data_IF_377748215196
#
_entry.id   IF_377748215196
#
_cell.length_a   1.000
_cell.length_b   1.000
_cell.length_c   1.000
_cell.angle_alpha   90.00
_cell.angle_beta   90.00
_cell.angle_gamma   90.00
#
_symmetry.space_group_name_H-M   'P 1'
#
loop_
_entity.id
_entity.type
_entity.pdbx_description
1 polymer ?
#
# COMPACT_ATOMS: atom_id res chain seq x y z
N UNK A 1 -11.47 45.59 40.59
CA UNK A 1 -12.08 44.55 39.59
C UNK A 1 -11.03 43.42 39.74
N UNK A 2 -12.47 42.13 39.93
CA UNK A 2 -11.39 40.97 40.41
C UNK A 2 -11.81 40.50 39.42
N UNK A 3 -11.20 40.12 38.37
CA UNK A 3 -11.79 38.52 37.12
C UNK A 3 -11.66 37.24 37.76
N UNK A 4 -12.65 36.77 37.88
CA UNK A 4 -13.07 35.77 38.53
C UNK A 4 -11.63 34.50 37.87
N UNK A 5 -11.04 34.13 38.55
CA UNK A 5 -9.82 33.45 37.80
C UNK A 5 -10.23 31.84 37.60
N UNK A 6 -11.56 31.70 37.82
CA UNK A 6 -12.27 30.68 37.34
C UNK A 6 -12.86 30.36 35.90
N UNK A 7 -13.33 31.86 35.27
CA UNK A 7 -13.26 31.83 34.18
C UNK A 7 -12.45 31.87 32.99
N UNK A 8 -10.80 32.10 33.59
CA UNK A 8 -9.83 31.99 32.64
C UNK A 8 -9.50 30.40 32.31
N UNK A 9 -10.04 29.33 33.39
CA UNK A 9 -9.34 27.82 33.16
C UNK A 9 -10.87 27.39 32.68
N UNK A 10 -11.94 27.94 32.46
CA UNK A 10 -12.96 27.49 31.00
C UNK A 10 -12.56 27.54 29.99
N UNK A 11 -12.45 28.53 29.53
CA UNK A 11 -11.80 29.03 28.39
C UNK A 11 -10.20 28.18 27.88
N UNK A 12 -9.25 27.16 28.44
CA UNK A 12 -8.47 27.18 28.40
C UNK A 12 -8.92 25.79 27.79
N UNK A 13 -9.82 24.70 28.48
CA UNK A 13 -10.45 23.85 28.05
C UNK A 13 -11.07 23.36 26.65
N UNK A 14 -11.22 24.65 26.12
CA UNK A 14 -12.09 24.64 24.90
C UNK A 14 -11.09 24.33 23.83
N UNK A 15 -9.38 24.69 24.15
CA UNK A 15 -8.69 24.43 22.38
C UNK A 15 -8.36 23.09 22.52
N UNK A 16 -8.96 22.23 22.54
CA UNK A 16 -8.85 20.46 22.68
C UNK A 16 -8.66 20.85 20.70
N UNK A 17 -7.02 20.46 20.58
CA UNK A 17 -6.66 20.68 19.08
C UNK A 17 -7.20 19.10 18.63
N UNK A 18 -8.22 18.99 17.84
CA UNK A 18 -8.66 17.72 17.47
C UNK A 18 -7.67 17.73 16.47
N UNK A 19 -6.58 17.30 16.78
CA UNK A 19 -5.25 16.47 15.38
C UNK A 19 -5.98 15.46 14.68
N UNK A 20 -6.98 15.67 13.59
CA UNK A 20 -6.72 14.32 12.58
C UNK A 20 -5.86 13.99 12.12
N UNK A 21 -5.23 12.75 12.12
CA UNK A 21 -4.08 12.06 11.34
C UNK A 21 -4.57 11.77 10.07
N UNK A 22 -4.49 12.66 8.89
CA UNK A 22 -5.08 12.20 8.00
C UNK A 22 -4.12 11.56 7.12
N UNK A 23 -4.40 10.61 7.06
CA UNK A 23 -3.18 9.49 5.64
C UNK A 23 -3.76 9.17 4.56
N UNK A 24 -3.08 9.79 3.55
CA UNK A 24 -3.30 9.76 1.88
C UNK A 24 -2.51 9.45 1.01
N UNK A 25 -3.02 8.16 -0.33
CA UNK A 25 -2.29 8.73 -1.29
C UNK A 25 -2.33 9.23 -1.99
N UNK A 26 -0.80 9.86 -2.72
CA UNK A 26 -0.94 10.84 -3.07
C UNK A 26 0.44 9.80 -4.67
N UNK A 27 0.01 11.21 -6.03
CA UNK A 27 0.92 10.56 -7.13
C UNK A 27 2.15 11.43 -6.85
N UNK A 28 3.31 10.35 -6.63
CA UNK A 28 4.81 10.72 -6.60
C UNK A 28 5.19 12.61 -7.19
N UNK A 29 5.84 13.05 -7.25
CA UNK A 29 5.74 14.21 -7.70
C UNK A 29 7.42 14.28 -8.70
N UNK A 30 8.41 12.99 -7.95
CA UNK A 30 9.78 12.44 -8.44
C UNK A 30 9.30 11.32 -9.01
N UNK A 31 10.39 10.89 -9.86
CA UNK A 31 10.21 9.68 -10.69
C UNK A 31 12.12 8.82 -10.04
N UNK A 32 12.45 9.58 -9.34
CA UNK A 32 14.15 9.05 -8.39
C UNK A 32 14.19 7.66 -8.42
N UNK A 33 12.97 6.90 -7.74
CA UNK A 33 13.04 5.51 -7.53
C UNK A 33 13.08 4.54 -8.62
N UNK A 34 12.86 5.31 -9.96
CA UNK A 34 12.61 4.14 -11.07
C UNK A 34 14.04 2.97 -11.15
N UNK A 35 15.29 3.44 -11.20
CA UNK A 35 16.22 3.27 -11.55
C UNK A 35 16.55 1.74 -10.81
N UNK A 36 16.58 2.84 -8.92
CA UNK A 36 16.88 1.42 -7.91
C UNK A 36 16.09 0.38 -7.92
N UNK A 37 14.41 1.05 -8.36
CA UNK A 37 13.12 -0.62 -7.98
C UNK A 37 13.54 -1.32 -9.15
N UNK A 38 13.99 -1.05 -10.74
CA UNK A 38 14.50 -1.78 -11.60
C UNK A 38 15.43 -2.78 -11.45
N UNK A 39 17.05 -2.33 -10.55
CA UNK A 39 17.81 -2.85 -10.16
C UNK A 39 17.28 -3.79 -9.23
N UNK A 40 16.45 -3.41 -8.12
CA UNK A 40 16.80 -4.22 -7.30
C UNK A 40 15.51 -5.93 -7.73
N UNK A 41 14.81 -5.07 -8.59
CA UNK A 41 13.77 -5.85 -9.15
C UNK A 41 14.73 -7.32 -9.99
N UNK A 42 15.75 -6.84 -10.90
CA UNK A 42 16.73 -7.77 -11.48
C UNK A 42 17.50 -8.30 -10.77
N UNK A 43 17.78 -7.83 -9.92
CA UNK A 43 19.01 -8.43 -8.25
C UNK A 43 17.96 -9.69 -8.02
N UNK A 44 16.71 -9.11 -7.56
CA UNK A 44 15.72 -10.21 -7.36
C UNK A 44 14.87 -11.50 -8.07
N UNK A 45 15.56 -11.42 -9.19
CA UNK A 45 15.87 -12.36 -10.12
C UNK A 45 14.49 -12.06 -11.26
N UNK A 46 14.44 -11.28 -11.34
CA UNK A 46 13.01 -10.24 -12.17
C UNK A 46 13.58 -10.14 -13.67
N UNK A 47 12.91 -10.39 -14.87
CA UNK A 47 13.73 -9.45 -16.29
C UNK A 47 12.44 -8.52 -16.64
N UNK A 48 12.71 -8.18 -17.70
CA UNK A 48 11.42 -7.58 -18.03
C UNK A 48 10.64 -6.84 -17.68
N UNK A 49 11.10 -6.05 -16.23
CA UNK A 49 10.56 -5.04 -15.30
C UNK A 49 9.36 -4.48 -16.00
N UNK A 50 8.69 -4.37 -15.50
CA UNK A 50 7.59 -2.96 -15.94
C UNK A 50 7.13 -2.48 -14.49
N UNK A 51 7.21 -1.00 -14.22
CA UNK A 51 6.45 -0.33 -13.14
C UNK A 51 5.25 0.17 -13.68
N UNK A 52 4.32 0.18 -12.67
CA UNK A 52 2.98 0.60 -12.89
C UNK A 52 3.21 2.18 -12.34
N UNK A 53 3.52 3.12 -12.71
CA UNK A 53 3.41 4.60 -12.50
C UNK A 53 1.52 4.56 -11.94
N UNK A 54 0.89 4.60 -12.68
CA UNK A 54 -0.76 4.34 -12.26
C UNK A 54 -1.04 4.44 -10.87
N UNK A 55 -0.08 2.84 -10.67
CA UNK A 55 -0.69 2.38 -9.20
C UNK A 55 0.78 2.59 -8.32
N UNK A 56 1.27 3.87 -8.74
CA UNK A 56 2.57 3.85 -7.80
C UNK A 56 2.11 5.21 -6.86
N UNK A 57 2.33 4.99 -5.42
CA UNK A 57 1.87 6.94 -4.44
C UNK A 57 2.80 6.97 -3.75
N UNK A 58 2.90 8.19 -3.03
CA UNK A 58 3.42 8.56 -2.17
C UNK A 58 2.17 8.21 -1.18
N UNK A 59 2.64 7.22 0.46
CA UNK A 59 1.57 7.50 1.50
C UNK A 59 2.33 8.82 2.40
N UNK A 60 1.48 9.89 2.49
CA UNK A 60 1.41 10.55 3.32
C UNK A 60 0.47 10.88 4.48
N UNK A 61 1.20 11.38 5.55
CA UNK A 61 0.62 10.94 6.87
C UNK A 61 0.97 12.56 7.42
N UNK A 62 -0.76 13.46 7.48
CA UNK A 62 -0.30 14.63 8.04
C UNK A 62 0.74 15.40 7.65
N UNK A 63 0.87 15.52 6.38
CA UNK A 63 1.67 16.30 5.25
C UNK A 63 2.71 15.87 4.86
N UNK A 64 3.22 14.93 5.92
CA UNK A 64 4.85 14.09 6.07
C UNK A 64 5.06 12.87 4.45
N UNK A 65 5.64 12.85 4.05
CA UNK A 65 5.61 11.69 3.04
C UNK A 65 6.46 10.64 4.43
N UNK A 66 5.76 9.19 4.39
CA UNK A 66 5.98 8.37 5.40
C UNK A 66 6.96 6.97 4.32
N UNK A 67 6.49 7.38 2.92
CA UNK A 67 7.62 6.54 2.01
C UNK A 67 6.30 6.10 0.68
N UNK A 68 6.82 5.46 -0.05
CA UNK A 68 6.67 5.72 -1.66
C UNK A 68 5.98 3.77 -1.85
N UNK A 69 5.13 3.73 -2.15
CA UNK A 69 4.63 2.51 -2.37
C UNK A 69 4.63 2.43 -4.30
N UNK A 70 5.57 1.44 -4.45
CA UNK A 70 6.11 1.44 -6.06
C UNK A 70 5.54 -0.04 -6.17
N UNK A 71 4.59 0.05 -7.45
CA UNK A 71 3.82 -0.95 -8.12
C UNK A 71 4.67 -1.70 -9.09
N UNK A 72 4.31 -2.92 -9.78
CA UNK A 72 4.97 -3.66 -11.33
C UNK A 72 5.42 -4.45 -11.17
N UNK A 73 6.00 -5.47 -12.43
CA UNK A 73 5.73 -6.44 -12.47
C UNK A 73 7.02 -7.11 -13.46
N UNK A 74 7.30 -8.04 -12.90
CA UNK A 74 8.33 -8.52 -14.12
C UNK A 74 8.70 -10.43 -14.01
N UNK A 75 9.33 -11.18 -15.03
CA UNK A 75 8.90 -12.45 -15.27
C UNK A 75 10.32 -12.91 -14.68
N UNK A 76 10.01 -14.13 -13.80
CA UNK A 76 11.25 -14.90 -13.30
C UNK A 76 11.48 -16.12 -14.57
N UNK A 77 12.74 -15.96 -14.82
CA UNK A 77 13.35 -16.52 -15.87
C UNK A 77 12.54 -16.93 -17.22
N UNK A 78 12.04 -15.54 -17.45
CA UNK A 78 11.25 -15.00 -18.67
C UNK A 78 10.38 -15.62 -18.56
N UNK A 79 9.75 -16.28 -18.40
CA UNK A 79 8.73 -17.16 -18.72
C UNK A 79 7.36 -16.95 -17.02
N UNK A 80 7.56 -16.81 -15.82
CA UNK A 80 6.16 -16.58 -15.05
C UNK A 80 6.42 -15.28 -14.84
N UNK A 81 5.04 -14.56 -14.86
CA UNK A 81 4.74 -12.78 -14.83
C UNK A 81 4.82 -13.21 -13.27
N UNK A 82 5.44 -12.10 -12.36
CA UNK A 82 5.45 -11.88 -11.06
C UNK A 82 4.99 -10.12 -10.85
N UNK A 83 4.24 -10.38 -9.94
CA UNK A 83 3.71 -9.05 -9.47
C UNK A 83 4.94 -8.58 -8.20
N UNK A 84 4.84 -6.98 -8.13
CA UNK A 84 5.70 -6.76 -6.95
C UNK A 84 5.48 -5.50 -6.24
N UNK A 85 6.16 -5.30 -5.19
CA UNK A 85 5.83 -4.05 -4.27
C UNK A 85 7.05 -3.63 -3.63
N UNK A 86 7.46 -2.46 -4.60
CA UNK A 86 8.56 -1.71 -3.73
C UNK A 86 8.10 -0.61 -2.71
N UNK A 87 9.11 -0.70 -1.36
CA UNK A 87 8.62 0.39 -0.22
C UNK A 87 9.97 1.26 -0.68
N UNK A 88 9.97 3.02 -0.69
CA UNK A 88 10.90 3.06 -0.30
C UNK A 88 11.13 4.77 0.64
N UNK A 89 11.23 4.95 1.57
CA UNK A 89 10.83 5.86 2.46
C UNK A 89 11.49 7.46 2.14
N UNK A 90 12.02 7.37 1.29
CA UNK A 90 12.84 8.77 0.70
C UNK A 90 12.09 9.14 -0.52
N UNK A 91 11.53 8.27 -1.13
CA UNK A 91 10.98 8.15 -2.76
C UNK A 91 12.31 7.44 -3.75
N UNK A 92 13.31 7.83 -3.33
CA UNK A 92 14.56 6.98 -4.33
C UNK A 92 15.23 5.38 -3.69
N UNK A 93 15.58 5.35 -2.68
CA UNK A 93 15.81 4.39 -2.60
C UNK A 93 15.30 3.17 -1.71
N UNK A 94 15.20 1.83 -2.19
CA UNK A 94 14.48 0.85 -1.98
C UNK A 94 14.82 0.27 -0.63
N UNK A 95 13.70 0.46 0.57
CA UNK A 95 14.43 -0.47 2.09
C UNK A 95 13.68 -1.57 1.75
N UNK A 96 12.29 -2.08 1.22
CA UNK A 96 11.61 -3.26 0.76
C UNK A 96 11.49 -3.43 -0.32
N UNK A 97 11.38 -4.93 -0.91
CA UNK A 97 11.09 -5.90 -1.75
C UNK A 97 10.38 -6.81 -1.66
N UNK A 98 9.04 -6.66 -1.98
CA UNK A 98 8.31 -7.79 -1.82
C UNK A 98 7.50 -8.53 -3.89
N UNK A 99 7.76 -9.94 -3.26
CA UNK A 99 7.11 -10.47 -4.63
C UNK A 99 6.05 -10.54 -4.59
N UNK A 100 5.01 -11.00 -4.79
CA UNK A 100 3.61 -11.25 -4.19
C UNK A 100 2.86 -12.31 -5.70
N UNK A 101 1.99 -11.97 -6.03
CA UNK A 101 1.32 -13.05 -6.86
C UNK A 101 2.49 -13.18 -8.65
N UNK A 102 2.62 -14.83 -8.18
CA UNK A 102 3.30 -15.15 -9.31
C UNK A 102 4.48 -15.97 -8.21
N UNK A 103 4.29 -16.05 -7.39
CA UNK A 103 5.33 -15.83 -6.30
C UNK A 103 5.21 -16.94 -4.86
N UNK A 104 5.68 -18.05 -4.43
CA UNK A 104 5.31 -17.93 -3.19
C UNK A 104 3.68 -18.08 -2.71
N UNK A 105 3.01 -17.75 -1.74
CA UNK A 105 1.39 -18.38 -1.83
C UNK A 105 0.90 -18.46 -3.13
N UNK A 106 1.18 -17.91 -4.02
CA UNK A 106 0.51 -17.57 -5.50
C UNK A 106 1.32 -17.71 -6.62
N UNK A 107 2.54 -19.12 -6.39
CA UNK A 107 3.07 -19.65 -7.39
C UNK A 107 2.07 -20.77 -8.23
N UNK A 108 0.78 -21.07 -8.21
CA UNK A 108 -0.07 -21.35 -9.25
C UNK A 108 -0.78 -20.26 -9.92
N UNK A 109 -0.03 -19.25 -9.90
CA UNK A 109 -1.46 -17.92 -10.92
C UNK A 109 0.00 -17.31 -11.50
N UNK A 110 -0.11 -16.46 -12.51
CA UNK A 110 0.26 -15.75 -12.91
C UNK A 110 0.02 -13.84 -12.54
N UNK A 111 0.63 -13.25 -12.27
CA UNK A 111 0.21 -11.83 -12.33
C UNK A 111 0.00 -11.13 -13.90
N UNK A 112 -1.06 -10.71 -13.99
CA UNK A 112 -1.51 -10.09 -15.49
C UNK A 112 -1.32 -8.69 -14.94
N UNK A 113 -2.07 -7.83 -14.10
CA UNK A 113 -1.96 -6.38 -13.87
C UNK A 113 -2.25 -6.01 -12.45
N UNK A 114 -1.56 -4.89 -11.84
CA UNK A 114 -2.03 -4.22 -10.49
C UNK A 114 -3.40 -3.35 -11.00
N UNK A 115 -4.62 -3.94 -10.76
CA UNK A 115 -5.90 -2.96 -11.03
C UNK A 115 -5.88 -1.95 -10.11
N UNK A 116 -5.72 -1.65 -8.60
CA UNK A 116 -6.17 -0.45 -7.66
C UNK A 116 -5.06 -0.84 -6.98
N UNK A 117 -4.80 0.27 -6.33
CA UNK A 117 -4.06 0.41 -4.45
C UNK A 117 -4.54 1.43 -3.90
N UNK A 118 -4.97 0.74 -2.90
CA UNK A 118 -5.56 1.84 -1.87
C UNK A 118 -5.92 1.57 -0.09
N UNK A 119 -6.29 2.20 0.46
CA UNK A 119 -6.58 2.14 1.93
C UNK A 119 -7.60 1.56 2.08
N UNK A 120 -8.02 0.32 2.88
CA UNK A 120 -9.18 -0.53 3.38
C UNK A 120 -9.33 -0.11 4.52
N UNK A 121 -8.51 0.43 5.57
CA UNK A 121 -8.85 0.98 6.95
C UNK A 121 -9.51 2.00 6.85
N UNK A 122 -10.27 2.21 8.55
CA UNK A 122 -10.82 3.80 8.56
C UNK A 122 -10.03 5.15 8.66
N UNK A 123 -10.34 5.85 8.64
CA UNK A 123 -9.29 7.33 8.91
C UNK A 123 -9.50 7.33 10.37
N UNK A 124 -8.05 7.75 10.42
CA UNK A 124 -7.33 7.87 11.81
C UNK A 124 -7.38 6.09 12.44
N UNK A 125 -7.35 5.09 11.94
CA UNK A 125 -6.90 3.54 12.56
C UNK A 125 -5.32 3.67 12.95
N UNK A 126 -5.20 3.10 14.17
CA UNK A 126 -4.10 3.15 14.40
C UNK A 126 -3.41 1.95 13.79
N UNK A 127 -3.95 0.95 13.03
CA UNK A 127 -3.60 -0.17 12.48
C UNK A 127 -3.85 0.21 10.70
N UNK A 128 -3.25 1.29 10.07
CA UNK A 128 -3.50 1.57 8.63
C UNK A 128 -3.30 0.31 7.70
N UNK A 129 -4.22 0.18 7.00
CA UNK A 129 -4.22 -1.04 6.32
C UNK A 129 -4.45 -0.73 4.54
N UNK A 130 -3.97 -1.32 3.98
CA UNK A 130 -3.63 -0.81 2.34
C UNK A 130 -3.50 -2.00 1.52
N UNK A 131 -4.49 -2.40 0.83
CA UNK A 131 -4.91 -3.14 -0.33
C UNK A 131 -4.38 -2.80 -1.60
N UNK A 132 -3.69 -3.90 -1.84
CA UNK A 132 -3.28 -4.17 -3.96
C UNK A 132 -4.27 -4.95 -4.22
N UNK A 133 -4.83 -4.64 -5.54
CA UNK A 133 -5.75 -5.68 -5.78
C UNK A 133 -4.84 -5.99 -6.96
N UNK A 134 -5.30 -7.20 -7.66
CA UNK A 134 -4.64 -8.14 -9.13
C UNK A 134 -5.80 -8.59 -10.13
N UNK A 135 -5.50 -8.46 -11.21
CA UNK A 135 -5.78 -9.24 -12.01
C UNK A 135 -4.87 -10.29 -12.04
N UNK A 136 -5.38 -11.67 -11.93
CA UNK A 136 -4.27 -12.60 -11.82
C UNK A 136 -4.68 -13.56 -12.79
N UNK A 137 -3.70 -14.34 -13.79
CA UNK A 137 -3.84 -15.77 -14.89
C UNK A 137 -3.54 -16.58 -14.55
N UNK A 138 -4.95 -17.76 -14.18
CA UNK A 138 -4.33 -18.85 -14.08
C UNK A 138 -4.73 -19.61 -15.35
N UNK A 139 -4.48 -21.06 -15.46
CA UNK A 139 -4.13 -22.00 -16.85
C UNK A 139 -5.25 -21.30 -17.67
N UNK A 140 -6.93 -21.59 -17.37
CA UNK A 140 -7.74 -21.22 -18.19
C UNK A 140 -8.84 -20.23 -17.67
N UNK A 141 -8.47 -19.19 -17.05
CA UNK A 141 -9.07 -18.04 -16.82
C UNK A 141 -8.08 -16.55 -15.98
N UNK A 142 -8.90 -15.60 -16.01
CA UNK A 142 -8.63 -14.39 -15.46
C UNK A 142 -9.12 -14.74 -14.02
N UNK A 143 -8.61 -14.21 -12.96
CA UNK A 143 -9.46 -14.14 -11.36
C UNK A 143 -8.92 -12.83 -11.07
N UNK A 144 -8.88 -12.44 -9.69
CA UNK A 144 -9.02 -11.18 -8.28
C UNK A 144 -8.20 -12.01 -7.84
N UNK A 145 -7.50 -11.38 -7.08
CA UNK A 145 -6.32 -11.65 -5.91
C UNK A 145 -5.96 -10.36 -4.74
N UNK A 146 -5.58 -10.52 -3.63
CA UNK A 146 -5.41 -9.55 -3.05
C UNK A 146 -4.10 -9.69 -2.17
N UNK A 147 -3.24 -8.36 -2.14
CA UNK A 147 -2.57 -8.48 -1.05
C UNK A 147 -2.53 -6.87 -0.44
N UNK A 148 -2.87 -7.31 1.30
CA UNK A 148 -2.91 -6.72 2.04
C UNK A 148 -1.57 -6.23 3.12
N UNK A 149 -1.43 -4.90 3.00
CA UNK A 149 -0.35 -4.72 3.69
C UNK A 149 -0.79 -3.44 4.79
N UNK A 150 -0.31 -3.81 6.23
CA UNK A 150 0.06 -2.65 6.98
C UNK A 150 1.02 -2.12 7.41
N UNK A 151 0.85 -0.56 7.89
CA UNK A 151 2.26 0.29 7.89
C UNK A 151 2.84 0.34 9.21
N UNK A 152 3.86 0.15 9.13
CA UNK A 152 4.58 0.47 10.36
C UNK A 152 5.14 1.43 10.33
N UNK A 153 4.62 2.57 11.62
CA UNK A 153 4.98 4.16 11.90
C UNK A 153 6.71 4.32 11.76
N UNK A 154 7.37 4.36 10.59
CA UNK A 154 8.71 4.91 10.69
C UNK A 154 9.42 3.85 9.78
N UNK A 155 9.35 2.87 10.03
CA UNK A 155 9.72 1.19 9.89
C UNK A 155 9.28 0.85 8.20
N UNK A 156 8.03 0.50 7.27
CA UNK A 156 7.75 0.66 6.56
C UNK A 156 6.57 0.09 6.27
N UNK A 157 6.35 -1.08 5.72
CA UNK A 157 5.29 -2.03 5.48
C UNK A 157 5.62 -3.08 6.02
N UNK A 158 4.39 -4.38 5.89
CA UNK A 158 4.42 -5.46 6.56
C UNK A 158 2.93 -6.44 5.65
N UNK A 159 3.10 -7.51 5.50
CA UNK A 159 2.40 -8.31 5.04
C UNK A 159 1.60 -8.70 6.41
N UNK A 160 -0.13 -8.75 5.84
CA UNK A 160 -1.23 -8.67 6.70
C UNK A 160 -1.82 -9.80 5.81
N UNK A 161 -1.13 -11.25 6.61
CA UNK A 161 -1.95 -12.39 6.23
C UNK A 161 -2.72 -12.47 6.23
N UNK A 162 -3.68 -12.68 7.57
CA UNK A 162 -5.04 -12.62 8.29
C UNK A 162 -6.22 -12.04 7.16
N UNK A 163 -5.95 -10.81 7.15
CA UNK A 163 -6.39 -10.22 6.03
C UNK A 163 -6.78 -10.47 4.54
N UNK A 164 -5.53 -10.85 4.17
CA UNK A 164 -5.02 -10.75 2.94
C UNK A 164 -6.07 -12.57 2.79
N UNK A 165 -5.84 -13.95 3.34
CA UNK A 165 -6.72 -14.70 3.54
C UNK A 165 -8.01 -14.29 3.21
N UNK A 166 -8.71 -13.55 4.65
CA UNK A 166 -9.78 -13.19 4.69
C UNK A 166 -10.79 -12.46 3.09
N UNK A 167 -10.13 -12.06 2.79
CA UNK A 167 -10.39 -12.15 1.28
C UNK A 167 -10.05 -13.10 0.16
N UNK A 168 -9.68 -13.97 0.38
CA UNK A 168 -8.85 -14.41 -1.05
C UNK A 168 -10.78 -14.83 -0.99
N UNK A 169 -10.90 -15.41 -2.58
CA UNK A 169 -11.91 -15.94 -3.30
C UNK A 169 -13.40 -14.71 -3.25
N UNK A 170 -13.07 -13.73 -2.66
CA UNK A 170 -14.42 -12.88 -2.15
C UNK A 170 -14.63 -12.16 -3.39
N UNK A 171 -13.79 -12.34 -4.67
CA UNK A 171 -14.55 -11.16 -6.09
C UNK A 171 -14.34 -9.63 -5.94
N UNK A 172 -14.21 -9.34 -4.62
CA UNK A 172 -14.56 -7.75 -4.87
C UNK A 172 -13.31 -7.19 -6.05
N UNK A 173 -13.91 -6.62 -6.69
CA UNK A 173 -12.92 -5.73 -7.76
C UNK A 173 -12.36 -4.25 -7.55
N UNK A 174 -12.69 -3.29 -6.21
CA UNK A 174 -12.49 -2.36 -5.91
C UNK A 174 -12.20 -1.95 -4.95
N UNK A 175 -11.31 -1.27 -4.83
CA UNK A 175 -10.75 -0.62 -3.08
C UNK A 175 -12.05 -0.46 -2.66
N UNK A 176 -12.94 0.81 -2.83
CA UNK A 176 -14.69 0.73 -2.13
C UNK A 176 -14.95 -0.71 -1.57
N UNK A 177 -15.41 -1.76 -2.57
CA UNK A 177 -15.93 -2.22 -2.03
C UNK A 177 -14.90 -3.28 -0.92
N UNK A 178 -13.80 -3.45 -1.15
CA UNK A 178 -12.87 -4.26 -0.48
C UNK A 178 -12.96 -3.25 1.10
N UNK A 179 -12.46 -2.25 0.88
CA UNK A 179 -12.71 -0.94 2.12
C UNK A 179 -14.18 -0.97 2.91
N UNK A 180 -15.57 -1.78 1.77
CA UNK A 180 -16.61 -1.95 2.74
C UNK A 180 -16.75 -3.15 3.45
N UNK A 181 -16.04 -3.89 2.68
CA UNK A 181 -16.11 -4.93 3.16
C UNK A 181 -14.84 -5.24 4.70
N UNK A 182 -13.96 -4.84 4.48
CA UNK A 182 -13.37 -4.56 5.45
C UNK A 182 -13.87 -4.45 6.67
N UNK A 183 -14.65 -3.21 6.97
CA UNK A 183 -15.02 -1.94 8.12
C UNK A 183 -16.16 -2.37 8.67
N UNK A 184 -16.86 -3.66 7.79
CA UNK A 184 -17.96 -4.16 8.52
C UNK A 184 -17.51 -5.17 10.31
#
# INVERSE_FOLDING_TARGET
MRINFWFAILLLLLSSHFASASVSLLQPKSLAYQKNIIAEAEHSGLSRVELDKSQTFDVVKDGKLQGTLIQGKGWVREVQPVCFIGWSKDGENINQFIQTIGQGDWETVGCHKVDSVGFISKKDDENEKIAVIYTIEAPDHYGTDYYVMGLKAGDGVYYDNSTTEKFQNSSLKTIAELRKAYQK
#
